data_IF_226951083816
#
_entry.id   IF_226951083816
#
_cell.length_a   1.000
_cell.length_b   1.000
_cell.length_c   1.000
_cell.angle_alpha   90.00
_cell.angle_beta   90.00
_cell.angle_gamma   90.00
#
_symmetry.space_group_name_H-M   'P 1'
#
loop_
_entity.id
_entity.type
_entity.pdbx_description
1 polymer ?
#
# COMPACT_ATOMS: atom_id res chain seq x y z
N UNK A 1 -6.02 -21.25 -6.91
CA UNK A 1 -6.27 -19.70 -7.02
C UNK A 1 -5.74 -18.72 -6.64
N UNK A 2 -4.72 -17.96 -7.28
CA UNK A 2 -3.96 -17.16 -6.73
C UNK A 2 -4.80 -16.02 -6.69
N UNK A 3 -4.18 -14.54 -5.51
CA UNK A 3 -4.61 -13.46 -5.40
C UNK A 3 -4.94 -12.81 -6.28
N UNK A 4 -5.86 -11.70 -6.76
CA UNK A 4 -6.39 -11.27 -7.75
C UNK A 4 -6.95 -9.92 -7.80
N UNK A 5 -6.32 -8.82 -8.24
CA UNK A 5 -7.09 -7.67 -8.32
C UNK A 5 -7.49 -6.64 -9.88
N UNK A 6 -8.62 -5.61 -9.66
CA UNK A 6 -8.59 -5.54 -10.84
C UNK A 6 -8.00 -3.99 -11.53
N UNK A 7 -7.79 -4.11 -12.74
CA UNK A 7 -7.33 -2.73 -12.84
C UNK A 7 -8.05 -1.74 -13.60
N UNK A 8 -7.99 -0.52 -13.84
CA UNK A 8 -9.11 0.29 -14.59
C UNK A 8 -8.13 0.32 -16.01
N UNK A 9 -8.04 -0.25 -16.98
CA UNK A 9 -8.17 0.00 -18.01
C UNK A 9 -8.67 0.51 -19.65
N UNK A 10 -8.65 2.07 -19.04
CA UNK A 10 -9.40 2.71 -20.14
C UNK A 10 -10.65 2.66 -19.29
N UNK A 11 -11.76 2.28 -19.51
CA UNK A 11 -13.23 1.86 -19.56
C UNK A 11 -13.79 0.94 -19.00
N UNK A 12 -12.84 -0.05 -19.07
CA UNK A 12 -13.01 -1.78 -18.84
C UNK A 12 -12.27 -2.71 -17.35
N UNK A 13 -12.31 -3.14 -16.62
CA UNK A 13 -11.94 -3.66 -15.51
C UNK A 13 -11.02 -4.97 -16.33
N UNK A 14 -9.28 -4.44 -15.71
CA UNK A 14 -8.58 -6.07 -16.82
C UNK A 14 -8.25 -6.70 -15.56
N UNK A 15 -8.20 -8.29 -15.19
CA UNK A 15 -8.03 -9.04 -14.01
C UNK A 15 -6.62 -9.25 -14.15
N UNK A 16 -5.94 -8.58 -12.56
CA UNK A 16 -4.76 -9.23 -12.76
C UNK A 16 -4.45 -9.93 -11.54
N UNK A 17 -3.46 -11.06 -11.74
CA UNK A 17 -2.94 -12.26 -10.56
C UNK A 17 -2.25 -11.30 -10.18
N UNK A 18 -1.65 -11.26 -8.65
CA UNK A 18 -0.69 -10.40 -8.10
C UNK A 18 -0.57 -11.27 -6.75
N UNK A 19 0.96 -11.28 -6.33
CA UNK A 19 2.16 -11.72 -5.53
C UNK A 19 1.92 -10.07 -4.45
N UNK A 20 0.80 -11.05 -3.28
CA UNK A 20 0.87 -10.22 -1.80
C UNK A 20 1.75 -10.47 -0.98
N UNK A 21 2.36 -9.38 -0.42
CA UNK A 21 3.30 -9.42 0.67
C UNK A 21 3.29 -9.43 2.05
N UNK A 22 3.59 -8.43 2.51
CA UNK A 22 3.23 -8.11 4.07
C UNK A 22 1.69 -7.66 4.25
N UNK A 23 0.61 -7.88 5.85
CA UNK A 23 -0.93 -7.30 5.80
C UNK A 23 -0.61 -6.61 7.33
N UNK A 24 -1.00 -5.32 7.21
CA UNK A 24 -1.30 -5.25 8.48
C UNK A 24 -2.61 -3.86 8.29
N UNK A 25 -3.37 -4.44 9.42
CA UNK A 25 -4.67 -3.77 9.66
C UNK A 25 -5.46 -4.22 8.30
N UNK A 26 -5.84 -2.99 7.63
CA UNK A 26 -6.99 -2.88 6.14
C UNK A 26 -5.44 -2.85 5.17
N UNK A 27 -4.56 -2.70 5.06
CA UNK A 27 -3.72 -2.54 3.85
C UNK A 27 -3.02 -4.14 3.97
N UNK A 28 -2.47 -4.28 2.47
CA UNK A 28 -1.55 -5.32 2.11
C UNK A 28 -1.01 -4.56 1.37
N UNK A 29 0.16 -5.20 1.30
CA UNK A 29 0.95 -5.13 0.17
C UNK A 29 1.67 -5.81 -1.00
N UNK A 30 1.32 -5.44 -2.13
CA UNK A 30 1.56 -5.62 -3.51
C UNK A 30 2.68 -5.75 -4.13
N UNK A 31 3.51 -7.31 -4.18
CA UNK A 31 4.81 -6.64 -4.33
C UNK A 31 5.11 -7.42 -5.81
N UNK A 32 3.82 -7.49 -6.95
CA UNK A 32 4.03 -7.69 -8.23
C UNK A 32 2.59 -7.66 -8.58
N UNK A 33 2.72 -7.44 -9.74
CA UNK A 33 1.06 -7.79 -10.71
C UNK A 33 0.67 -6.32 -10.88
N UNK A 34 1.08 -4.95 -10.13
CA UNK A 34 0.31 -3.72 -10.14
C UNK A 34 1.43 -2.79 -10.43
N UNK A 35 1.23 -1.93 -11.30
CA UNK A 35 2.47 -0.63 -11.64
C UNK A 35 1.99 0.41 -11.14
N UNK A 36 3.21 1.46 -11.20
CA UNK A 36 2.92 2.64 -10.53
C UNK A 36 2.15 3.89 -11.29
N UNK A 37 0.92 4.12 -10.72
CA UNK A 37 -0.10 5.42 -11.81
C UNK A 37 -1.26 4.19 -11.89
N UNK A 38 -0.94 2.95 -11.88
CA UNK A 38 -2.25 1.90 -12.32
C UNK A 38 -3.78 2.32 -11.02
N UNK A 39 -4.44 2.42 -11.31
CA UNK A 39 -6.31 2.68 -10.61
C UNK A 39 -6.28 1.28 -10.26
N UNK A 40 -6.55 0.79 -8.98
CA UNK A 40 -7.11 -0.46 -8.80
C UNK A 40 -8.36 -0.33 -7.93
N UNK A 41 -9.58 -1.25 -8.76
CA UNK A 41 -10.91 -1.05 -8.16
C UNK A 41 -10.76 -2.04 -6.76
N UNK A 42 -11.62 -0.97 -5.86
CA UNK A 42 -11.67 -1.55 -4.33
C UNK A 42 -12.85 -1.02 -3.92
N UNK A 43 -13.78 -0.78 -4.89
CA UNK A 43 -15.12 -0.81 -4.27
C UNK A 43 -16.23 -1.64 -5.67
N UNK A 44 -16.98 -2.42 -5.33
CA UNK A 44 -18.06 -2.93 -6.52
C UNK A 44 -16.91 -4.20 -7.12
N UNK A 45 -16.10 -4.86 -6.63
CA UNK A 45 -15.38 -5.64 -7.52
C UNK A 45 -16.13 -7.32 -7.44
N UNK A 46 -17.06 -7.62 -6.76
CA UNK A 46 -17.32 -8.79 -6.59
C UNK A 46 -18.67 -9.22 -7.91
N UNK A 47 -18.84 -8.32 -8.87
CA UNK A 47 -19.19 -8.11 -10.24
C UNK A 47 -18.31 -8.49 -11.44
N UNK A 48 -16.89 -8.42 -11.29
CA UNK A 48 -16.13 -7.61 -11.98
C UNK A 48 -15.97 -9.38 -12.59
N UNK A 49 -15.83 -9.17 -13.83
CA UNK A 49 -14.47 -9.95 -14.77
C UNK A 49 -13.91 -9.14 -15.80
N UNK A 50 -12.83 -9.80 -16.59
CA UNK A 50 -11.94 -9.66 -17.40
C UNK A 50 -12.30 -9.00 -18.39
N UNK A 51 -12.48 -7.84 -18.60
CA UNK A 51 -12.89 -6.92 -19.74
C UNK A 51 -14.45 -6.36 -19.38
N UNK A 52 -15.03 -6.51 -18.09
CA UNK A 52 -15.85 -6.00 -17.80
C UNK A 52 -15.96 -4.03 -17.80
N UNK A 53 -17.18 -3.73 -18.14
CA UNK A 53 -16.97 -2.26 -18.27
C UNK A 53 -17.27 -1.38 -17.10
N UNK A 54 -16.13 -0.41 -16.81
CA UNK A 54 -16.58 0.01 -15.17
C UNK A 54 -16.66 1.28 -15.93
N UNK A 55 -17.10 2.50 -14.63
CA UNK A 55 -16.86 3.54 -14.80
C UNK A 55 -15.87 4.34 -13.55
N UNK A 56 -14.62 4.92 -13.67
CA UNK A 56 -13.79 5.88 -12.57
C UNK A 56 -14.56 6.40 -11.89
N UNK A 57 -14.84 6.69 -10.60
CA UNK A 57 -15.57 7.36 -9.64
C UNK A 57 -14.10 8.68 -9.79
N UNK A 58 -14.46 9.77 -9.92
CA UNK A 58 -13.74 10.96 -9.23
C UNK A 58 -13.60 11.03 -8.16
N UNK A 59 -12.87 10.40 -6.89
CA UNK A 59 -13.10 10.58 -5.59
C UNK A 59 -12.37 11.96 -5.36
N UNK A 60 -12.97 12.44 -4.41
CA UNK A 60 -12.83 13.89 -3.83
C UNK A 60 -11.30 13.16 -3.22
N UNK A 61 -10.03 14.31 -2.91
CA UNK A 61 -8.97 13.62 -2.60
C UNK A 61 -8.62 12.82 -1.86
N UNK A 62 -8.08 11.28 -2.64
CA UNK A 62 -7.53 10.24 -2.37
C UNK A 62 -6.86 11.03 -0.54
N UNK A 63 -6.76 10.14 0.47
CA UNK A 63 -6.19 10.27 1.53
C UNK A 63 -4.70 9.78 1.40
N UNK A 64 -3.69 10.66 1.89
CA UNK A 64 -2.00 10.45 0.96
C UNK A 64 -1.79 9.02 1.67
N UNK A 65 -1.32 8.09 1.10
CA UNK A 65 -1.08 6.83 1.51
C UNK A 65 -0.07 7.19 2.98
N UNK A 66 0.12 6.52 3.95
CA UNK A 66 0.95 6.85 4.94
C UNK A 66 2.40 6.54 4.52
N UNK A 67 3.50 7.83 4.85
CA UNK A 67 4.14 7.74 3.91
C UNK A 67 5.19 6.13 4.34
N UNK A 68 6.13 5.23 3.62
CA UNK A 68 6.66 4.22 3.76
C UNK A 68 7.79 4.12 5.00
N UNK A 69 7.78 4.31 6.55
CA UNK A 69 7.80 4.76 7.30
C UNK A 69 9.12 3.43 7.13
N UNK A 70 10.28 4.31 7.13
CA UNK A 70 11.62 4.19 7.21
C UNK A 70 11.94 3.00 8.42
N UNK A 71 12.12 1.66 7.14
CA UNK A 71 12.59 0.58 8.01
C UNK A 71 13.56 0.82 8.77
N UNK A 72 13.21 1.17 10.33
CA UNK A 72 14.47 1.56 11.11
C UNK A 72 15.13 0.30 12.05
N UNK A 73 16.19 0.33 11.02
CA UNK A 73 16.72 -1.28 11.32
C UNK A 73 18.53 -0.56 11.52
N UNK A 74 18.76 -0.34 12.46
CA UNK A 74 20.50 -0.48 12.81
C UNK A 74 20.94 1.14 12.79
N UNK A 75 21.78 1.43 13.63
CA UNK A 75 23.05 1.20 13.91
C UNK A 75 23.04 1.75 15.39
N UNK A 76 23.32 1.29 16.86
CA UNK A 76 23.79 1.47 18.19
C UNK A 76 25.74 1.85 17.69
N UNK A 77 26.12 2.33 18.76
CA UNK A 77 26.05 2.63 20.17
C UNK A 77 26.88 3.99 20.69
N UNK A 78 27.19 4.26 21.67
CA UNK A 78 27.86 5.56 22.33
C UNK A 78 27.16 6.67 22.34
N UNK A 79 27.72 7.19 23.77
CA UNK A 79 28.51 7.00 25.03
C UNK A 79 27.98 6.80 26.14
N UNK A 80 28.70 6.73 27.44
CA UNK A 80 28.58 7.00 28.86
C UNK A 80 29.11 8.70 28.40
N UNK A 81 29.07 9.39 29.19
CA UNK A 81 29.76 10.69 29.51
C UNK A 81 28.96 11.53 30.39
N UNK A 82 29.79 11.64 32.06
CA UNK A 82 29.44 12.73 32.40
C UNK A 82 28.19 13.24 33.88
N UNK A 83 28.53 12.26 34.88
CA UNK A 83 28.48 13.27 35.92
C UNK A 83 26.92 14.25 36.75
N UNK A 84 26.61 13.82 37.55
CA UNK A 84 26.09 14.22 38.59
C UNK A 84 26.14 15.71 38.83
N UNK A 85 26.13 17.15 39.03
CA UNK A 85 26.35 17.63 40.28
C UNK A 85 25.19 17.44 41.36
N UNK A 86 25.71 17.65 43.08
CA UNK A 86 24.95 17.98 44.15
C UNK A 86 24.03 19.34 43.99
N UNK A 87 22.88 19.49 44.40
CA UNK A 87 22.35 21.10 44.93
C UNK A 87 21.45 20.13 46.55
N UNK A 88 21.15 20.48 46.97
CA UNK A 88 22.03 22.03 47.99
C UNK A 88 20.86 21.84 49.56
#
# INVERSE_FOLDING_TARGET
>A
IGDTVYVADGEVASRREIELGFAEGDFVEAIRGVEEGERVVVVGQDGLSDGTPIQVLEQGEAMPAPPPSMAQGRDGPSQEDSAEPARG
#
